data_IF_416782427470
#
_entry.id   IF_416782427470
#
_cell.length_a   1.000
_cell.length_b   1.000
_cell.length_c   1.000
_cell.angle_alpha   90.00
_cell.angle_beta   90.00
_cell.angle_gamma   90.00
#
_symmetry.space_group_name_H-M   'P 1'
#
loop_
_entity.id
_entity.type
_entity.pdbx_description
1 polymer ?
#
# COMPACT_ATOMS: atom_id res chain seq x y z
N UNK A 1 -17.36 28.78 1.93
CA UNK A 1 -17.18 29.06 0.38
C UNK A 1 -18.43 28.61 -0.28
N UNK A 2 -18.70 28.84 -1.46
CA UNK A 2 -20.43 28.48 -2.32
C UNK A 2 -19.45 27.64 -2.90
N UNK A 3 -20.19 26.53 -2.88
CA UNK A 3 -19.80 25.21 -3.70
C UNK A 3 -19.68 25.45 -5.04
N UNK A 4 -18.94 25.62 -5.89
CA UNK A 4 -18.66 25.37 -7.71
C UNK A 4 -19.52 24.52 -7.58
N UNK A 5 -21.10 24.61 -8.39
CA UNK A 5 -21.64 23.79 -9.29
C UNK A 5 -20.75 23.21 -10.57
N UNK A 6 -20.13 21.65 -10.38
CA UNK A 6 -18.96 21.46 -10.94
C UNK A 6 -20.51 20.40 -11.68
N UNK A 7 -20.04 20.61 -13.17
CA UNK A 7 -21.28 19.62 -13.55
C UNK A 7 -20.71 18.23 -13.49
N UNK A 8 -20.98 17.16 -12.86
CA UNK A 8 -20.51 15.87 -12.48
C UNK A 8 -21.50 15.41 -13.43
N UNK A 9 -20.52 14.29 -14.45
CA UNK A 9 -20.97 13.93 -15.70
C UNK A 9 -21.54 12.04 -14.81
N UNK A 10 -22.87 12.15 -14.84
CA UNK A 10 -23.98 10.88 -14.83
C UNK A 10 -22.71 9.59 -15.11
N UNK A 11 -22.19 9.13 -14.63
CA UNK A 11 -21.37 7.52 -15.35
C UNK A 11 -22.41 6.51 -15.90
N UNK A 12 -22.40 6.05 -16.79
CA UNK A 12 -22.94 5.13 -17.14
C UNK A 12 -23.46 3.56 -16.48
N UNK A 13 -24.84 2.96 -16.37
CA UNK A 13 -24.70 2.05 -15.38
C UNK A 13 -23.27 0.90 -16.30
N UNK A 14 -23.30 0.87 -17.78
CA UNK A 14 -22.14 -0.43 -17.98
C UNK A 14 -20.57 0.53 -18.63
N UNK A 15 -19.78 0.31 -18.48
CA UNK A 15 -18.53 0.85 -18.50
C UNK A 15 -18.54 -0.05 -20.15
N UNK A 16 -18.19 0.97 -20.91
CA UNK A 16 -17.60 0.99 -22.40
C UNK A 16 -16.16 0.15 -22.76
N UNK A 17 -16.24 -0.55 -23.11
CA UNK A 17 -15.24 -1.42 -23.11
C UNK A 17 -14.15 -0.85 -24.12
N UNK A 18 -12.77 -0.56 -24.33
CA UNK A 18 -12.14 0.21 -25.56
C UNK A 18 -11.85 -1.06 -26.54
N UNK A 19 -11.71 -0.37 -27.57
CA UNK A 19 -11.17 -1.65 -28.59
C UNK A 19 -9.55 -1.84 -28.57
N UNK A 20 -8.86 -2.96 -28.22
CA UNK A 20 -7.41 -3.11 -28.49
C UNK A 20 -6.86 -1.98 -28.84
N UNK A 21 -5.63 -1.37 -28.85
CA UNK A 21 -4.79 -0.75 -29.47
C UNK A 21 -3.33 -1.53 -28.51
N UNK A 22 -2.74 -2.24 -29.25
CA UNK A 22 -1.52 -2.63 -28.81
C UNK A 22 -0.13 -1.36 -28.76
N UNK A 23 0.24 -1.94 -27.71
CA UNK A 23 1.29 -1.15 -27.86
C UNK A 23 1.38 0.32 -27.56
N UNK A 24 0.30 0.96 -27.32
CA UNK A 24 0.25 1.85 -27.00
C UNK A 24 0.76 2.51 -25.69
N UNK A 25 1.01 1.45 -24.91
CA UNK A 25 1.61 2.19 -23.27
C UNK A 25 3.59 1.63 -23.97
N UNK A 26 4.02 0.70 -24.61
CA UNK A 26 5.30 0.86 -25.19
C UNK A 26 6.07 1.96 -24.31
N UNK A 27 7.09 2.00 -23.84
CA UNK A 27 8.04 2.48 -23.40
C UNK A 27 8.49 2.35 -22.43
N UNK A 28 9.91 3.66 -21.31
CA UNK A 28 10.99 3.35 -20.54
C UNK A 28 10.16 2.99 -19.33
N UNK A 29 8.62 3.37 -19.37
CA UNK A 29 7.85 3.25 -17.98
C UNK A 29 8.42 4.34 -16.87
N UNK A 30 8.37 3.91 -15.84
CA UNK A 30 8.34 5.10 -14.99
C UNK A 30 10.03 5.86 -14.68
N UNK A 31 10.53 6.48 -13.89
CA UNK A 31 11.74 7.02 -13.37
C UNK A 31 12.37 5.31 -12.64
N UNK A 32 13.46 5.27 -12.88
CA UNK A 32 14.32 4.13 -12.40
C UNK A 32 15.51 4.92 -11.35
N UNK A 33 15.45 4.05 -10.55
CA UNK A 33 15.78 4.30 -8.75
C UNK A 33 17.46 4.58 -9.55
N UNK A 34 18.28 5.39 -8.73
CA UNK A 34 19.48 5.25 -8.36
C UNK A 34 20.12 4.66 -7.12
N UNK A 35 21.65 4.26 -7.05
CA UNK A 35 22.29 3.50 -5.94
C UNK A 35 21.96 4.44 -4.82
N UNK A 36 21.65 5.73 -4.32
CA UNK A 36 21.44 6.34 -3.18
C UNK A 36 20.31 5.75 -2.59
N UNK A 37 19.08 5.41 -3.74
CA UNK A 37 17.99 5.34 -2.61
C UNK A 37 17.92 3.64 -2.74
N UNK A 38 18.57 2.86 -3.54
CA UNK A 38 18.86 1.42 -3.50
C UNK A 38 19.53 0.76 -2.39
N UNK A 39 20.75 1.15 -2.13
CA UNK A 39 21.97 0.69 -0.65
C UNK A 39 20.94 0.75 0.21
N UNK A 40 20.32 1.99 0.85
CA UNK A 40 19.73 2.05 1.86
C UNK A 40 18.64 0.62 2.25
N UNK A 41 18.20 0.39 1.21
CA UNK A 41 16.70 -0.81 1.27
C UNK A 41 17.50 -1.48 1.45
N UNK A 42 18.85 -2.10 0.74
CA UNK A 42 19.22 -2.99 0.57
C UNK A 42 19.32 -4.15 -0.97
N UNK A 43 19.52 -3.35 -2.21
CA UNK A 43 18.64 -3.72 -3.09
C UNK A 43 20.65 -2.77 -3.99
N UNK A 44 20.64 -3.52 -4.95
CA UNK A 44 21.77 -3.37 -6.05
C UNK A 44 21.73 -1.84 -6.27
N UNK A 45 22.72 -1.04 -6.55
CA UNK A 45 22.33 0.23 -7.27
C UNK A 45 22.48 0.43 -8.65
N UNK A 46 22.83 -0.73 -9.31
CA UNK A 46 22.82 -0.84 -10.52
C UNK A 46 22.02 -2.13 -10.83
N UNK A 47 22.20 -2.20 -12.68
CA UNK A 47 21.48 -3.53 -12.93
C UNK A 47 22.45 -4.50 -12.96
N UNK A 48 22.77 -5.70 -12.10
CA UNK A 48 24.11 -6.30 -11.55
C UNK A 48 24.23 -7.33 -13.23
N UNK A 49 25.27 -7.76 -13.42
CA UNK A 49 25.94 -8.24 -14.56
C UNK A 49 25.19 -10.07 -14.99
N UNK A 50 25.06 -10.64 -13.64
CA UNK A 50 24.05 -11.94 -13.75
C UNK A 50 22.84 -11.42 -13.27
N UNK A 51 22.23 -10.43 -13.86
CA UNK A 51 20.47 -10.30 -13.45
C UNK A 51 19.73 -11.30 -13.67
N UNK A 52 19.63 -12.02 -15.12
CA UNK A 52 19.02 -13.21 -15.17
C UNK A 52 19.11 -14.30 -14.19
N UNK A 53 20.36 -14.67 -13.76
CA UNK A 53 20.20 -15.61 -12.63
C UNK A 53 20.19 -15.03 -11.35
N UNK A 54 20.17 -13.81 -10.59
CA UNK A 54 19.58 -13.29 -9.62
C UNK A 54 17.85 -13.32 -9.86
N UNK A 55 17.26 -13.29 -11.00
CA UNK A 55 15.71 -12.36 -11.18
C UNK A 55 15.01 -13.90 -11.15
N UNK A 56 15.78 -15.10 -11.55
CA UNK A 56 15.08 -16.55 -11.81
C UNK A 56 15.23 -17.02 -10.39
N UNK A 57 16.23 -16.48 -9.59
CA UNK A 57 16.67 -17.22 -7.87
C UNK A 57 15.48 -16.10 -7.39
N UNK A 58 15.77 -15.36 -7.49
CA UNK A 58 14.42 -14.38 -6.48
C UNK A 58 13.27 -14.40 -6.76
N UNK A 59 12.80 -15.06 -8.34
CA UNK A 59 11.35 -15.21 -8.32
C UNK A 59 11.45 -16.91 -8.06
N UNK A 60 12.39 -17.68 -7.75
CA UNK A 60 12.29 -19.25 -7.12
C UNK A 60 11.97 -18.75 -5.68
N UNK A 61 12.57 -17.95 -4.67
CA UNK A 61 12.40 -17.72 -3.58
C UNK A 61 10.81 -17.23 -3.44
N UNK A 62 10.60 -16.53 -4.17
CA UNK A 62 9.10 -15.83 -4.08
C UNK A 62 7.99 -16.56 -3.96
N UNK A 63 8.38 -17.58 -4.94
CA UNK A 63 6.79 -18.41 -5.22
C UNK A 63 7.04 -19.53 -4.06
N UNK A 64 7.71 -19.98 -3.21
CA UNK A 64 8.38 -20.75 -2.57
C UNK A 64 7.72 -20.20 -1.22
N UNK A 65 8.32 -18.98 -0.61
CA UNK A 65 8.12 -18.11 0.29
C UNK A 65 6.24 -17.63 0.70
N UNK A 66 6.03 -16.94 -0.82
CA UNK A 66 4.35 -16.79 -0.93
C UNK A 66 3.83 -17.62 -1.75
N UNK A 67 3.03 -18.75 -1.25
CA UNK A 67 2.13 -19.43 -1.81
C UNK A 67 1.42 -19.06 -2.68
N UNK A 68 0.76 -18.43 -2.29
CA UNK A 68 -0.11 -16.99 -3.66
C UNK A 68 0.03 -16.98 -4.59
N UNK A 69 1.33 -16.23 -4.68
CA UNK A 69 2.32 -16.08 -5.98
C UNK A 69 2.05 -17.36 -6.63
N UNK A 70 2.39 -18.98 -6.45
CA UNK A 70 2.69 -19.90 -7.32
C UNK A 70 1.35 -20.32 -7.49
N UNK A 71 -0.20 -20.45 -6.52
CA UNK A 71 -1.27 -20.73 -7.14
C UNK A 71 -2.14 -19.92 -8.23
N UNK A 72 -2.25 -18.60 -7.96
CA UNK A 72 -2.37 -17.70 -8.93
C UNK A 72 -1.88 -17.79 -10.28
N UNK A 73 -0.19 -18.22 -10.06
CA UNK A 73 0.29 -18.55 -11.76
C UNK A 73 -0.64 -19.43 -12.31
N UNK A 74 -0.35 -20.90 -11.52
CA UNK A 74 -0.77 -22.09 -11.67
C UNK A 74 -2.74 -22.20 -11.99
N UNK A 75 -3.34 -21.46 -10.91
CA UNK A 75 -4.66 -21.92 -11.62
C UNK A 75 -5.30 -20.81 -12.04
N UNK A 76 -4.74 -19.86 -12.63
CA UNK A 76 -5.41 -18.67 -13.90
C UNK A 76 -5.52 -19.30 -15.17
N UNK A 77 -7.11 -19.79 -15.37
CA UNK A 77 -7.30 -20.39 -17.27
C UNK A 77 -7.70 -19.95 -17.89
N UNK A 78 -7.34 -18.44 -17.76
CA UNK A 78 -7.33 -16.99 -18.63
C UNK A 78 -8.65 -16.93 -19.31
N UNK A 79 -9.59 -16.72 -18.42
CA UNK A 79 -11.10 -15.95 -18.86
C UNK A 79 -11.09 -14.96 -19.02
N UNK A 80 -10.58 -14.22 -18.72
CA UNK A 80 -10.76 -12.52 -19.32
C UNK A 80 -11.61 -12.13 -18.51
N UNK A 81 -11.88 -12.22 -17.36
CA UNK A 81 -13.34 -11.94 -16.31
C UNK A 81 -12.69 -10.43 -15.17
N UNK A 82 -11.14 -10.44 -15.21
CA UNK A 82 -10.36 -8.92 -14.78
C UNK A 82 -9.54 -8.14 -15.80
N UNK A 83 -10.38 -8.39 -17.10
CA UNK A 83 -9.97 -7.42 -17.79
C UNK A 83 -10.56 -5.93 -18.13
N UNK A 84 -12.06 -5.88 -18.16
CA UNK A 84 -12.73 -5.01 -18.12
C UNK A 84 -12.84 -3.95 -16.44
N UNK A 85 -12.13 -4.57 -15.84
CA UNK A 85 -11.84 -4.10 -14.46
C UNK A 85 -11.00 -3.39 -13.96
N UNK A 86 -9.79 -3.39 -14.59
CA UNK A 86 -8.83 -2.23 -14.51
C UNK A 86 -8.34 -1.05 -15.25
N UNK A 87 -8.83 -0.40 -14.30
CA UNK A 87 -8.75 1.15 -14.94
C UNK A 87 -7.73 1.69 -15.94
N UNK A 88 -6.44 1.01 -16.06
CA UNK A 88 -5.24 1.04 -16.37
C UNK A 88 -5.74 0.42 -18.17
N UNK A 89 -6.09 -0.85 -18.04
CA UNK A 89 -6.80 -1.33 -19.39
C UNK A 89 -7.91 -0.42 -20.20
N UNK A 90 -9.04 -0.16 -19.30
CA UNK A 90 -9.58 1.00 -19.49
C UNK A 90 -9.25 2.14 -20.40
N UNK A 91 -8.80 3.14 -19.60
CA UNK A 91 -8.09 3.89 -19.66
C UNK A 91 -6.58 4.19 -20.54
N UNK A 92 -6.00 3.22 -21.13
CA UNK A 92 -4.85 3.29 -22.04
C UNK A 92 -5.39 2.19 -23.22
N UNK A 93 -6.41 1.69 -23.29
CA UNK A 93 -6.72 0.30 -24.33
C UNK A 93 -5.46 -0.66 -24.47
N UNK A 94 -4.75 -0.84 -24.11
CA UNK A 94 -3.43 -1.71 -23.91
C UNK A 94 -3.39 -3.22 -23.62
N UNK A 95 -3.74 -4.11 -24.42
CA UNK A 95 -4.06 -5.61 -23.76
C UNK A 95 -2.75 -5.94 -22.56
N UNK A 96 -1.68 -5.56 -22.94
CA UNK A 96 -0.55 -5.64 -21.79
C UNK A 96 -0.72 -5.65 -20.19
N UNK A 97 -2.01 -4.24 -20.39
CA UNK A 97 -2.53 -3.81 -18.89
C UNK A 97 -4.02 -4.75 -18.52
N UNK A 98 -4.24 -5.47 -19.42
CA UNK A 98 -5.11 -6.27 -18.87
C UNK A 98 -5.17 -7.08 -17.42
N UNK A 99 -5.39 -6.92 -16.40
CA UNK A 99 -4.56 -8.28 -15.23
C UNK A 99 -4.12 -9.37 -16.02
N UNK A 100 -5.00 -10.32 -16.72
CA UNK A 100 -4.44 -11.80 -17.03
C UNK A 100 -3.24 -11.59 -17.70
N UNK A 101 -3.28 -10.33 -18.77
CA UNK A 101 -2.00 -10.36 -19.87
C UNK A 101 -0.88 -9.93 -18.82
N UNK A 102 -1.10 -8.49 -18.12
CA UNK A 102 -0.20 -8.35 -17.38
C UNK A 102 0.39 -9.90 -16.56
N UNK A 103 -0.16 -10.41 -15.81
CA UNK A 103 0.14 -11.63 -15.31
C UNK A 103 1.18 -12.53 -15.79
N UNK A 104 0.42 -12.58 -17.76
CA UNK A 104 1.32 -13.88 -18.26
C UNK A 104 2.84 -12.95 -18.30
N UNK A 105 3.37 -12.16 -18.43
CA UNK A 105 4.57 -11.04 -18.85
C UNK A 105 5.24 -12.22 -17.09
N UNK A 106 4.88 -12.30 -16.58
CA UNK A 106 5.33 -13.19 -15.36
C UNK A 106 5.43 -14.47 -15.29
N UNK A 107 4.08 -14.86 -15.36
CA UNK A 107 3.67 -16.46 -15.66
C UNK A 107 4.59 -17.24 -16.84
N UNK A 108 4.85 -16.34 -18.08
CA UNK A 108 5.58 -17.07 -19.17
C UNK A 108 6.45 -17.30 -18.49
N UNK A 109 7.62 -16.63 -18.03
CA UNK A 109 8.90 -17.04 -17.00
C UNK A 109 8.68 -18.20 -16.20
N UNK A 110 8.15 -18.01 -15.32
CA UNK A 110 7.37 -18.91 -14.20
C UNK A 110 7.24 -20.35 -14.95
N UNK A 111 6.37 -20.50 -16.02
CA UNK A 111 5.95 -21.65 -16.65
C UNK A 111 7.78 -22.28 -17.21
N UNK A 112 8.44 -21.38 -17.84
CA UNK A 112 10.04 -22.02 -18.44
C UNK A 112 10.70 -22.04 -17.97
N UNK A 113 11.27 -21.88 -16.58
CA UNK A 113 12.14 -22.36 -15.17
C UNK A 113 11.35 -22.81 -14.05
N UNK A 114 10.35 -23.57 -13.87
CA UNK A 114 9.30 -23.62 -12.65
C UNK A 114 8.30 -24.98 -12.80
N UNK A 115 7.85 -25.34 -14.63
CA UNK A 115 7.03 -25.92 -14.70
C UNK A 115 7.82 -27.26 -15.63
N UNK A 116 7.41 -28.53 -15.34
CA UNK A 116 7.75 -29.70 -15.85
C UNK A 116 7.75 -28.78 -17.71
N UNK A 117 6.11 -28.81 -17.99
CA UNK A 117 5.76 -28.77 -19.23
C UNK A 117 6.32 -27.03 -20.25
N UNK A 118 6.92 -26.22 -19.72
CA UNK A 118 6.95 -25.25 -19.83
C UNK A 118 9.20 -25.52 -19.60
N UNK A 119 9.79 -26.44 -19.46
CA UNK A 119 11.03 -26.47 -19.31
C UNK A 119 11.19 -27.42 -20.64
N UNK A 120 10.24 -28.38 -20.79
CA UNK A 120 10.20 -29.43 -22.51
C UNK A 120 9.55 -29.26 -23.38
N UNK A 121 8.63 -28.59 -23.28
CA UNK A 121 7.53 -27.85 -24.56
C UNK A 121 7.00 -26.38 -24.27
N UNK A 122 8.00 -25.61 -24.03
CA UNK A 122 7.84 -23.98 -23.98
C UNK A 122 6.77 -23.66 -24.75
N UNK A 123 6.94 -23.96 -26.10
CA UNK A 123 6.01 -23.40 -27.24
C UNK A 123 3.95 -24.03 -27.18
N UNK A 124 4.06 -25.14 -26.28
CA UNK A 124 2.67 -25.44 -25.93
C UNK A 124 1.99 -24.71 -24.66
N UNK A 125 3.09 -23.99 -23.91
CA UNK A 125 2.49 -23.57 -22.81
C UNK A 125 2.95 -21.86 -22.87
N UNK A 126 3.27 -21.46 -23.69
CA UNK A 126 3.59 -20.12 -24.17
C UNK A 126 4.52 -19.77 -22.96
N UNK A 127 5.58 -20.52 -22.69
CA UNK A 127 6.55 -20.06 -21.76
C UNK A 127 8.00 -19.75 -22.33
N UNK A 128 8.43 -18.51 -21.60
CA UNK A 128 9.26 -17.66 -22.67
C UNK A 128 10.45 -17.59 -21.75
N UNK A 129 11.96 -17.05 -22.40
CA UNK A 129 12.93 -17.02 -21.46
C UNK A 129 12.75 -15.39 -20.80
N UNK A 130 13.72 -14.90 -19.93
CA UNK A 130 13.56 -13.94 -18.93
C UNK A 130 15.01 -12.79 -20.03
N UNK A 131 14.64 -12.10 -21.37
CA UNK A 131 15.49 -11.40 -21.89
C UNK A 131 15.55 -10.08 -21.28
N UNK A 132 16.23 -9.29 -21.96
CA UNK A 132 16.38 -8.27 -21.59
C UNK A 132 14.65 -7.13 -22.38
N UNK A 133 14.29 -7.39 -23.44
CA UNK A 133 12.79 -7.11 -23.44
C UNK A 133 11.64 -7.41 -22.57
N UNK A 134 11.83 -9.06 -22.36
CA UNK A 134 11.49 -8.76 -21.28
C UNK A 134 10.63 -8.37 -19.75
N UNK A 135 12.67 -8.20 -18.95
CA UNK A 135 12.52 -7.35 -18.22
C UNK A 135 12.23 -5.85 -18.71
N UNK A 136 12.12 -5.19 -19.69
CA UNK A 136 11.79 -3.94 -19.61
C UNK A 136 10.24 -3.84 -19.98
N UNK A 137 9.52 -4.60 -20.33
CA UNK A 137 8.57 -4.92 -20.41
C UNK A 137 7.33 -5.37 -19.09
N UNK A 138 8.40 -6.09 -18.24
CA UNK A 138 8.04 -5.71 -16.62
C UNK A 138 8.29 -4.51 -15.86
N UNK A 139 9.30 -4.28 -16.22
CA UNK A 139 9.66 -2.79 -15.94
C UNK A 139 8.47 -1.74 -15.79
N UNK A 140 7.70 -1.34 -17.33
CA UNK A 140 6.64 -1.15 -17.45
C UNK A 140 5.81 -1.00 -17.15
N UNK A 141 5.15 -2.39 -17.17
CA UNK A 141 3.89 -2.96 -17.61
C UNK A 141 3.48 -3.40 -15.65
N UNK A 142 4.31 -3.61 -14.87
CA UNK A 142 4.07 -3.66 -13.49
C UNK A 142 4.32 -3.06 -13.17
N UNK A 143 4.75 -1.39 -13.31
CA UNK A 143 4.75 -0.59 -12.43
C UNK A 143 2.82 0.45 -12.81
N UNK A 144 2.66 0.15 -14.00
CA UNK A 144 1.22 0.30 -14.47
C UNK A 144 0.28 0.11 -12.97
N UNK A 145 0.63 -0.79 -12.68
CA UNK A 145 -0.82 -1.49 -11.84
C UNK A 145 -0.73 -0.39 -10.53
N UNK A 146 -1.83 -0.25 -10.17
CA UNK A 146 -1.78 0.26 -8.40
C UNK A 146 -2.60 -0.24 -7.71
N UNK A 147 -2.48 -1.76 -7.95
CA UNK A 147 -2.40 -3.06 -7.36
C UNK A 147 -3.67 -2.27 -6.26
N UNK A 148 -4.67 -2.27 -6.73
CA UNK A 148 -6.12 -1.76 -6.15
C UNK A 148 -6.86 -2.85 -5.86
N UNK A 149 -6.08 -4.20 -6.34
CA UNK A 149 -6.94 -5.63 -6.30
C UNK A 149 -8.51 -5.97 -6.58
N UNK A 150 -9.03 -5.27 -7.39
CA UNK A 150 -10.10 -4.89 -8.48
C UNK A 150 -10.15 -6.24 -9.22
N UNK A 151 -9.41 -6.57 -9.69
CA UNK A 151 -9.20 -7.63 -10.36
C UNK A 151 -9.16 -9.18 -9.36
N UNK A 152 -8.98 -8.91 -8.68
CA UNK A 152 -9.18 -10.46 -7.72
C UNK A 152 -10.63 -10.90 -7.23
N UNK A 153 -11.21 -8.99 -6.89
CA UNK A 153 -12.67 -9.12 -6.68
C UNK A 153 -13.71 -9.42 -7.72
N UNK A 154 -13.13 -9.54 -8.79
CA UNK A 154 -14.13 -10.27 -10.06
C UNK A 154 -13.62 -11.33 -10.45
N UNK A 155 -12.43 -12.00 -9.89
CA UNK A 155 -11.65 -13.13 -10.60
C UNK A 155 -12.70 -14.04 -10.16
N UNK A 156 -12.93 -15.77 -10.58
CA UNK A 156 -14.19 -16.49 -10.27
C UNK A 156 -12.84 -17.28 -9.50
N UNK A 157 -11.69 -17.53 -9.56
CA UNK A 157 -10.52 -18.32 -8.49
C UNK A 157 -10.30 -17.36 -7.76
N UNK A 158 -10.58 -16.46 -7.95
CA UNK A 158 -10.10 -15.27 -6.44
C UNK A 158 -8.06 -14.56 -6.74
N UNK A 159 -8.19 -15.13 -8.31
CA UNK A 159 -6.75 -14.72 -8.53
C UNK A 159 -6.38 -13.36 -7.50
N UNK A 160 -5.62 -12.71 -7.23
CA UNK A 160 -4.57 -11.42 -6.85
C UNK A 160 -3.90 -10.79 -7.67
N UNK A 161 -3.75 -10.49 -8.97
CA UNK A 161 -2.77 -10.11 -10.19
C UNK A 161 -2.22 -8.90 -9.24
N UNK A 162 -2.38 -8.41 -8.35
CA UNK A 162 -1.73 -7.28 -7.57
C UNK A 162 -0.41 -8.10 -7.12
N UNK A 163 -0.99 -9.53 -6.04
CA UNK A 163 0.58 -9.71 -5.31
C UNK A 163 1.60 -10.63 -6.56
N UNK A 164 1.12 -10.78 -7.80
CA UNK A 164 2.17 -11.26 -9.05
C UNK A 164 2.42 -9.48 -9.34
N UNK A 165 1.72 -8.56 -9.04
CA UNK A 165 2.94 -7.42 -9.61
C UNK A 165 3.67 -6.93 -7.97
N UNK A 166 3.66 -7.04 -7.03
CA UNK A 166 4.24 -7.24 -5.68
C UNK A 166 5.72 -8.13 -5.76
N UNK A 167 5.13 -9.23 -6.62
CA UNK A 167 6.67 -10.49 -6.63
C UNK A 167 7.78 -10.08 -8.32
N UNK A 168 6.85 -9.35 -8.84
CA UNK A 168 7.43 -8.77 -10.33
C UNK A 168 8.34 -7.57 -9.52
N UNK A 169 8.30 -7.01 -9.12
CA UNK A 169 8.78 -5.69 -8.55
C UNK A 169 9.94 -5.84 -8.05
N UNK A 170 9.53 -6.89 -7.02
CA UNK A 170 10.68 -7.65 -6.36
C UNK A 170 11.77 -7.95 -6.55
N UNK A 171 11.62 -8.44 -7.74
CA UNK A 171 12.58 -9.17 -8.33
C UNK A 171 13.43 -8.17 -9.16
N UNK A 172 12.40 -7.08 -9.79
CA UNK A 172 13.00 -5.86 -10.57
C UNK A 172 14.17 -5.33 -9.90
N UNK A 173 13.41 -4.78 -8.12
CA UNK A 173 14.89 -4.07 -7.38
C UNK A 173 15.28 -5.35 -6.98
N UNK A 174 15.84 -6.68 -6.38
CA UNK A 174 16.81 -7.41 -6.35
C UNK A 174 17.69 -7.72 -7.89
N UNK A 175 17.43 -7.19 -8.80
CA UNK A 175 18.39 -7.40 -9.95
C UNK A 175 19.06 -5.81 -9.87
N UNK A 176 18.53 -4.79 -9.32
CA UNK A 176 18.89 -3.22 -9.28
C UNK A 176 18.17 -2.72 -10.43
N UNK A 177 16.86 -2.73 -10.98
CA UNK A 177 16.02 -1.97 -11.64
C UNK A 177 14.60 -1.73 -10.93
N UNK A 178 14.79 -0.88 -9.80
CA UNK A 178 13.93 -0.73 -8.94
C UNK A 178 13.35 0.97 -9.79
N UNK A 179 11.93 1.43 -8.84
CA UNK A 179 11.60 2.38 -9.43
C UNK A 179 12.01 3.84 -8.58
N UNK A 180 12.08 4.95 -9.12
CA UNK A 180 12.87 5.93 -8.24
C UNK A 180 11.61 6.34 -6.95
N UNK A 181 10.43 6.62 -7.21
CA UNK A 181 9.69 7.47 -6.09
C UNK A 181 9.38 6.26 -5.09
N UNK A 182 9.06 4.76 -5.11
CA UNK A 182 9.10 4.40 -3.84
C UNK A 182 10.15 4.41 -3.52
N UNK A 183 11.11 3.86 -3.82
CA UNK A 183 12.75 3.35 -3.47
C UNK A 183 12.87 4.76 -1.99
N UNK A 184 13.28 6.03 -2.78
CA UNK A 184 13.58 7.25 -2.96
C UNK A 184 12.45 7.51 -1.25
N UNK A 185 11.11 7.39 -1.20
CA UNK A 185 10.73 7.33 -0.13
C UNK A 185 10.60 6.62 0.96
N UNK A 186 10.57 5.08 0.49
CA UNK A 186 10.97 4.65 1.40
C UNK A 186 12.06 5.05 2.80
N UNK A 187 13.36 5.00 1.48
CA UNK A 187 14.40 5.38 3.04
C UNK A 187 14.42 6.24 3.88
N UNK A 188 13.19 7.35 3.46
CA UNK A 188 13.16 8.28 4.19
C UNK A 188 11.93 7.82 5.66
N UNK A 189 10.65 7.19 5.40
CA UNK A 189 9.78 6.54 5.99
C UNK A 189 10.78 5.57 6.72
N UNK A 190 11.84 4.99 6.80
CA UNK A 190 11.91 4.33 7.78
C UNK A 190 13.15 5.05 8.88
N UNK A 191 14.03 6.03 8.22
CA UNK A 191 14.53 7.01 9.27
C UNK A 191 13.94 7.99 9.34
N UNK A 192 13.40 8.79 9.45
CA UNK A 192 12.53 9.95 9.84
C UNK A 192 11.38 9.79 10.35
N UNK A 193 10.61 8.33 10.01
CA UNK A 193 9.22 7.97 10.40
C UNK A 193 8.18 8.43 9.48
N UNK A 194 8.43 9.14 8.35
CA UNK A 194 7.38 9.20 7.34
C UNK A 194 7.98 9.68 6.09
N UNK A 195 7.43 9.70 4.91
CA UNK A 195 7.99 9.92 3.53
C UNK A 195 8.18 10.83 2.82
N UNK A 196 7.65 12.49 3.70
CA UNK A 196 8.08 13.41 3.22
C UNK A 196 9.04 13.96 3.78
N UNK A 197 9.60 13.06 4.95
CA UNK A 197 10.49 13.42 5.60
C UNK A 197 10.99 14.96 6.78
N UNK A 198 9.33 14.88 7.66
CA UNK A 198 8.42 16.10 8.07
C UNK A 198 9.46 16.03 9.37
N UNK A 199 10.18 16.13 9.71
CA UNK A 199 11.12 15.83 11.20
C UNK A 199 9.83 16.38 12.52
N UNK A 200 10.36 15.90 13.77
CA UNK A 200 9.31 15.98 14.98
C UNK A 200 8.81 17.95 15.24
N UNK A 201 9.89 18.84 14.77
CA UNK A 201 9.70 20.48 15.41
C UNK A 201 8.60 21.02 14.01
N UNK A 202 8.83 20.45 12.71
CA UNK A 202 7.84 20.59 12.06
C UNK A 202 6.25 20.21 12.21
N UNK A 203 6.57 18.89 12.30
CA UNK A 203 5.24 18.26 12.63
C UNK A 203 4.27 18.96 13.66
N UNK A 204 4.85 19.18 15.09
CA UNK A 204 4.42 19.87 15.93
C UNK A 204 3.76 21.01 15.72
N UNK A 205 4.92 22.18 15.20
CA UNK A 205 4.26 23.22 14.43
C UNK A 205 2.84 23.56 13.64
N UNK A 206 2.93 22.38 12.83
CA UNK A 206 1.51 22.06 11.68
C UNK A 206 0.36 21.43 12.91
N UNK A 207 0.71 20.92 13.40
CA UNK A 207 -0.74 20.59 14.09
C UNK A 207 -0.94 21.29 15.36
N UNK A 208 -0.08 22.71 15.92
CA UNK A 208 -0.56 23.63 16.68
C UNK A 208 -1.26 24.92 16.03
N UNK A 209 -0.81 24.82 14.47
CA UNK A 209 -1.27 26.04 13.87
C UNK A 209 -2.77 25.46 13.03
N UNK A 210 -2.96 24.32 13.22
CA UNK A 210 -4.13 23.55 12.77
C UNK A 210 -5.62 23.97 14.05
N UNK A 211 -4.51 23.64 15.35
CA UNK A 211 -5.39 23.78 16.44
C UNK A 211 -6.41 25.22 16.11
N UNK A 212 -5.30 26.07 15.79
CA UNK A 212 -5.38 27.67 15.97
C UNK A 212 -6.85 27.54 15.12
N UNK A 213 -6.41 27.43 13.94
CA UNK A 213 -7.42 27.76 12.63
C UNK A 213 -8.59 27.19 12.87
N UNK A 214 -8.67 25.73 13.35
CA UNK A 214 -10.03 25.52 13.99
C UNK A 214 -10.44 25.80 14.92
N UNK A 215 -10.11 26.24 15.99
CA UNK A 215 -10.38 27.51 17.29
C UNK A 215 -11.13 28.77 16.71
N UNK A 216 -10.44 29.24 15.74
CA UNK A 216 -10.76 30.26 14.90
C UNK A 216 -11.81 30.49 14.29
N UNK A 217 -11.80 28.98 13.23
CA UNK A 217 -13.12 29.08 12.65
C UNK A 217 -14.03 28.70 12.80
N UNK A 218 -13.98 27.91 14.09
CA UNK A 218 -15.44 26.87 14.94
C UNK A 218 -15.58 27.17 16.19
N UNK A 219 -15.11 28.09 16.90
CA UNK A 219 -14.50 28.83 18.25
C UNK A 219 -14.85 26.98 19.10
N UNK A 220 -14.10 26.38 18.59
CA UNK A 220 -14.49 25.07 19.44
C UNK A 220 -12.41 24.55 19.52
N UNK A 221 -12.11 24.86 21.01
CA UNK A 221 -11.06 23.72 21.26
C UNK A 221 -10.23 22.36 20.68
N UNK A 222 -10.80 22.26 19.58
CA UNK A 222 -10.12 21.03 19.11
C UNK A 222 -8.56 20.72 19.43
N UNK A 223 -8.10 19.72 19.92
CA UNK A 223 -7.11 19.40 20.03
C UNK A 223 -6.18 18.11 19.19
N UNK A 224 -4.61 18.44 18.72
CA UNK A 224 -4.11 17.22 18.16
C UNK A 224 -2.81 16.67 18.81
N UNK A 225 -3.15 16.25 19.84
CA UNK A 225 -1.75 15.65 20.88
C UNK A 225 -0.52 14.63 20.18
N UNK A 226 0.37 15.47 20.76
CA UNK A 226 1.57 14.47 19.74
C UNK A 226 2.31 13.65 20.72
N UNK A 227 2.72 12.54 20.89
CA UNK A 227 3.46 11.57 21.79
C UNK A 227 2.75 11.38 23.06
N UNK A 228 2.13 11.83 23.06
CA UNK A 228 1.39 11.58 24.80
C UNK A 228 0.96 10.47 24.93
N UNK A 229 1.90 9.83 26.31
CA UNK A 229 1.86 8.42 27.15
C UNK A 229 0.74 8.20 27.39
N UNK A 230 0.03 7.21 27.39
CA UNK A 230 -1.27 6.35 28.18
C UNK A 230 -2.18 6.74 27.59
N UNK A 231 -2.37 7.55 26.12
CA UNK A 231 -3.69 7.72 26.04
C UNK A 231 -4.20 6.44 24.66
N UNK A 232 -5.61 6.22 24.74
CA UNK A 232 -6.21 5.55 24.91
C UNK A 232 -6.09 5.18 22.95
N UNK A 233 -5.93 5.96 22.28
CA UNK A 233 -6.11 5.77 20.93
C UNK A 233 -4.33 6.78 19.92
N UNK A 234 -3.69 5.45 19.60
CA UNK A 234 -2.66 5.88 18.41
C UNK A 234 -3.54 5.64 17.50
N UNK A 235 -3.08 7.29 16.34
CA UNK A 235 -3.82 7.21 15.66
C UNK A 235 -2.67 7.29 14.66
N UNK A 236 -2.84 6.44 13.31
CA UNK A 236 -1.48 5.88 12.12
C UNK A 236 -2.26 6.70 11.11
N UNK A 237 -1.73 7.99 10.58
CA UNK A 237 -2.32 8.66 9.40
C UNK A 237 -1.11 8.72 8.82
N UNK A 238 -1.85 8.90 7.05
CA UNK A 238 -0.80 8.77 6.06
C UNK A 238 0.15 10.48 6.15
N UNK A 239 1.08 10.68 6.33
CA UNK A 239 2.12 12.00 6.30
C UNK A 239 1.48 13.37 5.56
N UNK A 240 0.66 12.79 3.83
CA UNK A 240 -0.14 13.41 3.40
C UNK A 240 -1.01 14.51 3.92
N UNK A 241 -1.92 13.89 5.41
CA UNK A 241 -2.94 14.30 5.91
C UNK A 241 -1.93 15.88 6.81
N UNK A 242 -0.68 15.78 6.66
CA UNK A 242 0.12 16.83 7.83
C UNK A 242 0.48 18.29 6.65
N UNK A 243 0.08 17.88 5.67
CA UNK A 243 0.74 18.38 4.24
C UNK A 243 -0.05 19.47 3.01
N UNK A 244 -0.67 18.02 2.67
CA UNK A 244 -0.68 18.29 1.39
C UNK A 244 -2.37 18.66 1.47
N UNK A 245 -3.25 19.58 1.17
CA UNK A 245 -4.75 19.94 0.51
C UNK A 245 -4.64 19.04 -0.63
N UNK A 246 -5.97 17.63 -0.45
CA UNK A 246 -7.27 18.73 0.35
C UNK A 246 -7.19 17.07 1.57
N UNK A 247 -6.10 16.93 1.59
CA UNK A 247 -5.12 15.83 2.53
C UNK A 247 -5.76 16.18 4.55
N UNK A 248 -5.33 17.16 4.20
CA UNK A 248 -5.19 17.96 5.86
C UNK A 248 -6.83 18.23 6.16
N UNK A 249 -7.80 18.16 5.32
CA UNK A 249 -9.56 17.79 5.95
C UNK A 249 -9.73 16.57 6.38
N UNK A 250 -8.82 15.05 5.95
CA UNK A 250 -8.85 13.86 7.00
C UNK A 250 -8.68 14.15 8.29
N UNK A 251 -7.35 14.83 8.25
CA UNK A 251 -6.80 15.26 9.92
C UNK A 251 -7.81 16.04 10.79
N UNK A 252 -7.74 17.20 10.15
CA UNK A 252 -9.41 17.73 10.88
C UNK A 252 -10.49 16.88 11.18
N UNK A 253 -10.97 16.36 9.77
CA UNK A 253 -12.04 15.71 10.14
C UNK A 253 -11.74 14.70 11.96
N UNK A 254 -10.31 13.66 11.70
CA UNK A 254 -10.44 12.61 12.51
C UNK A 254 -10.44 13.31 13.80
N UNK A 255 -9.69 14.67 14.12
CA UNK A 255 -9.82 15.22 15.57
C UNK A 255 -11.21 15.64 15.93
N UNK A 256 -11.87 16.25 14.68
CA UNK A 256 -12.89 16.92 15.49
C UNK A 256 -14.12 15.59 16.17
N UNK A 257 -13.71 14.55 15.64
CA UNK A 257 -14.84 12.78 15.76
C UNK A 257 -14.25 12.55 16.49
N UNK A 258 -12.67 12.72 17.48
CA UNK A 258 -12.58 12.59 18.80
C UNK A 258 -12.57 13.62 19.92
N UNK A 259 -12.58 14.47 19.59
CA UNK A 259 -13.09 16.21 20.64
C UNK A 259 -14.56 15.95 20.74
N UNK A 260 -15.71 15.17 19.75
CA UNK A 260 -16.57 15.10 20.35
C UNK A 260 -17.17 13.71 21.21
N UNK A 261 -16.41 12.22 20.79
CA UNK A 261 -16.29 11.25 21.24
C UNK A 261 -15.89 11.52 22.92
N UNK A 262 -14.75 12.56 23.64
CA UNK A 262 -13.88 12.98 24.30
C UNK A 262 -12.95 11.43 24.85
N UNK A 263 -12.87 10.89 23.75
CA UNK A 263 -11.60 9.93 24.02
C UNK A 263 -10.16 10.40 23.80
N UNK A 264 -9.16 10.01 24.73
CA UNK A 264 -7.81 10.31 24.41
C UNK A 264 -7.28 9.87 23.58
N UNK A 265 -6.42 10.18 22.99
CA UNK A 265 -5.64 9.88 21.37
C UNK A 265 -4.44 10.65 21.28
N UNK A 266 -4.03 10.13 20.38
CA UNK A 266 -2.17 10.81 20.29
C UNK A 266 -1.63 10.31 19.06
N UNK A 267 -1.42 11.06 18.18
CA UNK A 267 -0.26 10.66 17.32
C UNK A 267 1.62 10.73 17.89
N UNK A 268 2.17 9.77 16.99
CA UNK A 268 3.12 9.78 16.89
C UNK A 268 4.21 10.32 16.10
N UNK A 269 5.32 11.20 16.59
CA UNK A 269 5.93 11.69 15.75
C UNK A 269 7.41 10.41 15.10
N UNK A 270 7.72 9.50 15.64
CA UNK A 270 8.36 8.83 15.21
C UNK A 270 7.71 7.24 14.36
N UNK A 271 6.45 7.68 14.12
CA UNK A 271 5.36 6.77 13.86
C UNK A 271 3.93 7.45 12.75
N UNK A 272 4.85 8.83 12.37
CA UNK A 272 3.86 9.92 11.49
C UNK A 272 3.46 9.62 10.00
N UNK A 273 3.50 7.99 9.55
CA UNK A 273 2.86 7.45 8.10
C UNK A 273 2.47 6.14 8.46
N UNK A 274 1.27 6.55 8.19
CA UNK A 274 0.73 4.79 7.82
C UNK A 274 0.79 4.04 6.47
N UNK A 275 1.43 4.90 5.59
CA UNK A 275 1.47 4.37 4.19
C UNK A 275 3.00 3.97 3.80
N UNK A 276 2.27 2.44 3.68
CA UNK A 276 3.91 1.48 3.93
C UNK A 276 3.86 1.23 1.77
N UNK A 277 4.82 1.98 1.50
CA UNK A 277 5.05 1.96 -0.03
C UNK A 277 6.30 0.53 0.24
N UNK A 278 6.44 0.26 0.83
CA UNK A 278 7.24 -1.46 0.92
C UNK A 278 6.16 -2.38 -0.06
N UNK A 279 5.06 -2.79 0.08
CA UNK A 279 4.12 -2.54 -0.52
C UNK A 279 4.02 -2.70 -2.16
N UNK A 280 4.40 -1.32 -2.62
CA UNK A 280 4.28 -0.96 -3.91
C UNK A 280 5.57 -1.56 -4.64
N UNK A 281 6.56 -2.00 -3.81
CA UNK A 281 8.45 -2.64 -4.46
C UNK A 281 7.99 -4.20 -4.05
N UNK A 282 6.98 -4.52 -3.40
CA UNK A 282 6.87 -6.02 -3.27
C UNK A 282 7.56 -6.42 -2.36
N UNK A 283 8.53 -5.89 -1.50
CA UNK A 283 9.14 -6.18 -0.47
C UNK A 283 8.58 -6.57 0.84
N UNK A 284 8.41 -7.27 1.06
CA UNK A 284 8.04 -7.79 2.61
C UNK A 284 8.92 -7.90 3.67
N UNK A 285 9.93 -7.82 3.82
CA UNK A 285 11.40 -7.56 4.54
C UNK A 285 10.78 -5.94 4.61
N UNK A 286 11.02 -5.02 3.93
CA UNK A 286 10.96 -3.57 3.80
C UNK A 286 9.62 -3.23 4.51
N UNK A 287 8.54 -3.97 3.61
CA UNK A 287 7.23 -3.43 4.18
C UNK A 287 6.83 -3.75 6.15
N UNK A 288 7.65 -4.62 6.14
CA UNK A 288 7.95 -5.13 7.62
C UNK A 288 9.23 -4.00 8.45
N UNK A 289 9.70 -3.72 8.07
CA UNK A 289 10.66 -2.38 8.68
C UNK A 289 10.12 -1.58 8.93
N UNK A 290 9.27 -0.79 7.76
CA UNK A 290 8.65 0.37 7.72
C UNK A 290 7.18 0.13 9.14
N UNK A 291 6.32 -0.90 9.18
CA UNK A 291 5.54 -1.20 10.18
C UNK A 291 6.06 -1.57 11.88
N UNK A 292 7.54 -2.09 11.74
CA UNK A 292 7.84 -2.23 12.99
C UNK A 292 7.42 -1.05 13.69
N UNK A 293 8.06 0.36 12.77
CA UNK A 293 8.03 1.59 13.57
C UNK A 293 6.70 1.26 14.25
N UNK A 294 5.47 1.93 14.03
CA UNK A 294 4.00 1.38 14.39
C UNK A 294 3.95 0.51 15.64
N UNK A 295 4.60 -0.57 15.76
CA UNK A 295 4.13 -1.25 16.80
C UNK A 295 5.11 -0.47 18.00
N UNK A 296 6.27 0.17 17.60
CA UNK A 296 7.27 0.49 18.53
C UNK A 296 6.82 1.51 19.47
N UNK A 297 6.43 2.78 18.30
CA UNK A 297 5.29 3.78 19.25
C UNK A 297 3.82 3.50 19.57
N UNK A 298 3.28 2.44 19.41
CA UNK A 298 2.45 1.91 20.57
C UNK A 298 2.87 1.54 21.66
N UNK A 299 3.98 0.84 21.48
CA UNK A 299 4.76 0.17 23.05
C UNK A 299 4.97 1.25 23.25
N UNK A 300 6.16 2.26 23.21
CA UNK A 300 6.83 3.50 23.78
C UNK A 300 5.47 4.34 24.66
N UNK A 301 4.59 4.51 24.09
CA UNK A 301 3.26 5.73 24.56
C UNK A 301 1.93 4.57 25.03
N UNK A 302 2.67 3.62 25.23
CA UNK A 302 1.64 2.75 26.30
C UNK A 302 0.21 2.97 25.84
N UNK A 303 -0.23 2.51 24.54
CA UNK A 303 -1.54 3.18 24.01
C UNK A 303 -2.58 1.43 24.09
N UNK A 304 -4.22 1.86 24.33
CA UNK A 304 -4.53 0.58 24.62
C UNK A 304 -5.24 0.44 22.87
N UNK A 305 -5.11 0.99 21.91
CA UNK A 305 -5.83 1.02 20.87
C UNK A 305 -5.02 1.41 19.86
N UNK A 306 -4.66 1.20 18.38
CA UNK A 306 -4.16 1.14 17.40
C UNK A 306 -4.78 1.81 16.16
N UNK A 307 -5.05 2.85 15.73
CA UNK A 307 -6.33 3.32 14.83
C UNK A 307 -5.67 3.54 13.27
N UNK A 308 -6.06 3.08 12.27
CA UNK A 308 -5.80 3.93 11.28
C UNK A 308 -6.28 4.74 10.77
N UNK A 309 -5.92 5.77 10.26
CA UNK A 309 -6.59 7.08 9.22
C UNK A 309 -6.87 6.97 8.00
N UNK A 310 -7.63 7.85 7.37
CA UNK A 310 -8.34 7.48 5.95
C UNK A 310 -6.69 7.39 4.54
N UNK A 311 -6.92 6.34 3.91
CA UNK A 311 -5.80 5.66 3.49
C UNK A 311 -6.01 4.54 2.49
N UNK A 312 -5.82 4.85 1.37
CA UNK A 312 -6.58 2.89 0.92
C UNK A 312 -5.53 2.05 1.25
N UNK A 313 -3.93 2.59 0.79
CA UNK A 313 -3.09 1.91 1.17
C UNK A 313 -2.48 1.43 2.65
N UNK A 314 -2.88 2.26 3.41
CA UNK A 314 -2.62 2.11 4.93
C UNK A 314 -3.05 1.06 5.66
N UNK A 315 -4.52 0.96 5.35
CA UNK A 315 -5.85 0.43 5.72
C UNK A 315 -5.32 -1.17 4.96
N UNK A 316 -4.95 -1.14 3.83
CA UNK A 316 -4.38 -2.30 3.45
C UNK A 316 -3.47 -3.27 3.87
N UNK A 317 -2.45 -2.28 3.94
CA UNK A 317 -1.25 -2.64 4.90
C UNK A 317 -1.66 -3.22 6.40
N UNK A 318 -2.23 -2.70 6.85
CA UNK A 318 -3.01 -2.53 8.22
C UNK A 318 -3.33 -3.42 8.68
N UNK A 319 -4.95 -3.97 7.68
CA UNK A 319 -5.72 -5.61 7.58
C UNK A 319 -5.28 -6.51 6.75
N UNK A 320 -4.07 -6.11 6.01
CA UNK A 320 -3.47 -7.30 5.14
C UNK A 320 -2.61 -7.75 5.78
N UNK A 321 -1.80 -7.27 6.46
CA UNK A 321 -0.09 -7.35 6.90
C UNK A 321 0.16 -7.33 8.56
N UNK A 322 -0.06 -6.37 9.09
CA UNK A 322 0.23 -6.24 10.22
C UNK A 322 0.00 -7.10 11.29
N UNK A 323 -0.96 -8.04 11.48
CA UNK A 323 -1.48 -9.11 12.06
C UNK A 323 0.14 -9.98 12.13
N UNK A 324 0.62 -9.88 10.85
CA UNK A 324 1.96 -10.97 10.84
C UNK A 324 3.60 -10.12 10.86
N UNK A 325 2.75 -8.72 10.07
CA UNK A 325 4.36 -7.69 10.15
C UNK A 325 5.07 -7.24 11.88
N UNK A 326 3.52 -6.35 12.21
CA UNK A 326 4.07 -5.89 13.56
C UNK A 326 3.71 -6.61 14.67
N UNK A 327 2.68 -7.77 14.45
CA UNK A 327 1.53 -8.07 15.80
C UNK A 327 0.71 -7.31 16.06
N UNK A 328 0.25 -5.95 15.55
CA UNK A 328 -0.91 -5.40 15.85
C UNK A 328 -2.04 -6.65 15.52
N UNK A 329 -2.61 -7.15 16.56
CA UNK A 329 -3.40 -8.19 15.76
C UNK A 329 -3.21 -9.13 16.58
N UNK A 330 -3.13 -10.60 16.51
CA UNK A 330 -2.74 -12.09 17.28
C UNK A 330 -1.77 -12.76 16.38
N UNK A 331 -1.48 -12.91 14.91
CA UNK A 331 -0.39 -13.60 14.23
C UNK A 331 0.90 -13.47 14.28
N UNK A 332 1.69 -12.69 14.96
CA UNK A 332 2.83 -12.62 15.32
C UNK A 332 3.11 -13.08 16.59
N UNK A 333 4.24 -14.05 17.18
CA UNK A 333 4.44 -14.31 18.26
C UNK A 333 6.15 -14.32 18.57
N UNK A 334 6.54 -13.06 17.94
CA UNK A 334 7.93 -12.42 18.91
C UNK A 334 7.56 -11.85 20.01
N UNK A 335 8.73 -11.98 21.50
CA UNK A 335 8.30 -11.19 22.51
C UNK A 335 7.60 -9.72 22.27
N UNK A 336 8.02 -8.83 21.29
CA UNK A 336 7.63 -7.64 21.27
C UNK A 336 5.77 -7.53 20.79
N UNK A 337 5.81 -8.60 19.77
CA UNK A 337 4.52 -8.90 19.47
C UNK A 337 3.58 -9.01 20.47
N UNK A 338 3.96 -9.94 21.24
CA UNK A 338 2.98 -10.38 22.42
C UNK A 338 2.77 -9.91 23.49
N UNK A 339 4.00 -8.96 23.98
CA UNK A 339 3.85 -7.44 24.47
C UNK A 339 2.87 -6.85 24.11
N UNK A 340 2.98 -6.14 22.80
CA UNK A 340 1.75 -5.27 22.09
C UNK A 340 0.46 -6.18 22.50
N UNK A 341 0.40 -7.21 22.01
CA UNK A 341 -1.18 -7.84 21.57
C UNK A 341 -1.59 -8.14 23.24
N UNK A 342 -0.45 -7.76 24.56
CA UNK A 342 -0.90 -8.18 25.80
C UNK A 342 -2.01 -6.45 25.93
N UNK A 343 -0.80 -5.31 25.46
CA UNK A 343 -1.52 -4.14 25.99
C UNK A 343 -2.54 -3.33 25.42
N UNK A 344 -2.72 -4.14 23.94
CA UNK A 344 -3.90 -3.51 23.23
C UNK A 344 -5.21 -4.26 23.84
N UNK A 345 -6.47 -3.19 23.99
CA UNK A 345 -7.55 -3.88 24.26
C UNK A 345 -8.45 -4.79 23.38
N UNK A 346 -8.71 -5.96 23.30
CA UNK A 346 -9.24 -6.87 23.23
C UNK A 346 -10.57 -6.27 22.84
N UNK A 347 -11.05 -5.96 23.36
CA UNK A 347 -12.53 -5.83 22.85
C UNK A 347 -13.04 -4.78 21.68
N UNK A 348 -11.85 -4.00 20.81
CA UNK A 348 -12.01 -3.58 19.95
C UNK A 348 -11.26 -3.94 18.74
N UNK A 349 -11.61 -3.86 17.19
CA UNK A 349 -10.43 -4.49 16.76
C UNK A 349 -9.21 -3.85 16.38
N UNK A 350 -8.19 -4.61 16.53
CA UNK A 350 -6.77 -4.68 16.45
C UNK A 350 -6.03 -5.26 14.58
N UNK A 351 -6.16 -3.81 13.51
CA UNK A 351 -5.99 -2.41 14.14
C UNK A 351 -7.18 -1.83 13.64
N UNK A 352 -7.80 -1.01 14.08
CA UNK A 352 -9.43 -0.07 13.96
C UNK A 352 -8.59 1.02 12.57
N UNK A 353 -9.65 0.70 11.72
CA UNK A 353 -9.98 2.25 10.80
C UNK A 353 -10.79 3.49 11.34
N UNK A 354 -10.26 4.21 11.39
CA UNK A 354 -11.00 5.83 11.68
C UNK A 354 -12.65 5.63 11.42
N UNK A 355 -12.65 5.20 9.83
CA UNK A 355 -14.51 5.12 9.65
C UNK A 355 -15.26 3.99 10.29
N UNK A 356 -14.48 3.04 10.71
CA UNK A 356 -15.44 2.10 11.47
C UNK A 356 -15.73 2.71 12.90
N UNK A 357 -14.67 3.73 13.55
CA UNK A 357 -14.65 4.15 14.74
C UNK A 357 -15.52 5.01 14.63
N UNK A 358 -15.95 6.15 13.50
CA UNK A 358 -16.65 6.91 13.42
C UNK A 358 -18.43 6.11 13.04
N UNK A 359 -18.22 5.30 12.24
CA UNK A 359 -19.34 4.90 11.73
C UNK A 359 -20.65 3.75 13.16
N UNK A 360 -19.47 3.52 14.19
CA UNK A 360 -19.79 3.14 15.30
C UNK A 360 -20.57 4.18 16.38
N UNK A 361 -19.73 5.27 16.32
CA UNK A 361 -20.38 6.63 17.09
C UNK A 361 -21.90 7.02 16.44
N UNK A 362 -21.47 6.92 15.24
CA UNK A 362 -22.99 7.22 14.58
C UNK A 362 -24.35 6.36 14.73
N UNK A 363 -23.73 5.23 14.81
CA UNK A 363 -24.98 4.13 14.99
C UNK A 363 -25.11 4.19 16.62
N UNK A 364 -23.94 4.36 17.32
CA UNK A 364 -24.64 4.32 19.05
C UNK A 364 -25.16 6.12 19.16
N UNK A 365 -25.21 7.12 18.22
CA UNK A 365 -26.50 8.25 18.65
C UNK A 365 -25.28 9.37 18.99
N UNK A 366 -23.52 9.06 19.13
CA UNK A 366 -22.47 9.91 20.41
C UNK A 366 -22.36 11.14 19.28
N UNK A 367 -22.26 10.81 17.90
CA UNK A 367 -22.43 12.21 16.80
C UNK A 367 -23.74 12.21 16.16
N UNK A 368 -23.93 14.12 16.33
CA UNK A 368 -24.78 14.31 15.93
C UNK A 368 -24.76 15.02 14.43
N UNK A 369 -25.06 14.49 13.38
CA UNK A 369 -24.90 15.56 12.55
C UNK A 369 -25.81 16.83 12.09
N UNK A 370 -25.51 17.91 11.82
CA UNK A 370 -26.31 18.92 11.22
C UNK A 370 -26.93 18.60 9.63
N UNK A 371 -27.67 18.22 9.13
CA UNK A 371 -28.69 18.06 7.95
C UNK A 371 -28.68 19.10 6.88
N UNK A 372 -28.90 20.40 7.46
CA UNK A 372 -29.31 21.58 6.56
C UNK A 372 -28.35 21.93 5.47
#
# INVERSE_FOLDING_TARGET
MAAKEFDIPVLPTYLEIPEINEGVMEGDGPFKSSEQFQNPLGFPGEKVDNWQEVAIEKMGELKSKYRSVQVFLDSCVKCGACTDKCHYFLGSSDPKNMPVARQDLFRSVYRRHFTFAGKHFPKLVGAKELDDEMLDDWYNYFHQCSQCRRCSVFCPYGIDTAEISMAAREVLDAVGVGQKYCNQILGKAITIGNNLGLPEPALRDTLLDLEEEIEEETGIAVKYPLDVKGAEILLITPSADFFAEPHIDGLIGYGKVFHEDGVSWTMSSYASEGANFGMFIGSYDIMRKAALRIRKAALDLEVSRVMVGECGHAWRVAYSFWNTLTGVGAGATDEYALKLQNQLDSRYPQPQHIIEYTHDLIQRGKLKFDKT
#
